data_IF_286837690744
#
_entry.id   IF_286837690744
#
_cell.length_a   1.000
_cell.length_b   1.000
_cell.length_c   1.000
_cell.angle_alpha   90.00
_cell.angle_beta   90.00
_cell.angle_gamma   90.00
#
_symmetry.space_group_name_H-M   'P 1'
#
loop_
_entity.id
_entity.type
_entity.pdbx_description
1 polymer ?
#
# COMPACT_ATOMS: atom_id res chain seq x y z
N UNK A 1 -16.96 -12.55 14.39
CA UNK A 1 -18.10 -11.58 15.24
C UNK A 1 -18.47 -11.38 14.30
N UNK A 2 -19.77 -10.47 15.13
CA UNK A 2 -20.80 -9.61 14.93
C UNK A 2 -20.62 -8.48 15.21
N UNK A 3 -21.19 -7.53 14.52
CA UNK A 3 -21.80 -5.81 14.83
C UNK A 3 -23.02 -6.04 14.55
N UNK A 4 -24.15 -5.18 15.60
CA UNK A 4 -25.02 -4.21 15.34
C UNK A 4 -25.39 -3.27 14.71
N UNK A 5 -26.32 -3.10 13.61
CA UNK A 5 -26.44 -1.80 13.10
C UNK A 5 -27.30 -0.72 14.01
N UNK A 6 -26.46 0.15 14.07
CA UNK A 6 -27.34 0.98 15.17
C UNK A 6 -28.97 1.56 14.48
N UNK A 7 -29.75 2.10 15.07
CA UNK A 7 -31.03 2.83 14.59
C UNK A 7 -30.82 4.34 13.66
N UNK A 8 -29.73 4.19 13.28
CA UNK A 8 -28.97 5.99 12.61
C UNK A 8 -28.20 5.11 11.39
N UNK A 9 -28.22 3.71 11.54
CA UNK A 9 -27.54 3.35 10.07
C UNK A 9 -25.76 3.21 10.82
N UNK A 10 -25.21 3.51 11.63
CA UNK A 10 -24.40 3.56 11.97
C UNK A 10 -23.51 2.24 12.66
N UNK A 11 -22.47 1.14 12.03
CA UNK A 11 -21.99 0.40 12.58
C UNK A 11 -20.72 0.65 13.29
N UNK A 12 -20.56 -0.34 14.37
CA UNK A 12 -19.76 -0.31 15.34
C UNK A 12 -18.65 -1.67 15.01
N UNK A 13 -17.42 -0.68 14.47
CA UNK A 13 -15.91 -1.81 14.47
C UNK A 13 -15.64 -2.82 16.08
N UNK A 14 -15.83 -3.54 15.85
CA UNK A 14 -15.00 -4.25 17.26
C UNK A 14 -13.33 -3.80 17.10
N UNK A 15 -13.03 -3.80 18.86
CA UNK A 15 -11.52 -3.13 18.70
C UNK A 15 -10.27 -4.02 17.99
N UNK A 16 -10.65 -5.55 18.50
CA UNK A 16 -9.80 -6.65 17.75
C UNK A 16 -9.64 -6.54 16.36
N UNK A 17 -10.54 -6.12 15.47
CA UNK A 17 -10.70 -5.84 14.02
C UNK A 17 -10.27 -4.20 14.19
N UNK A 18 -10.36 -3.16 14.60
CA UNK A 18 -9.83 -1.99 14.75
C UNK A 18 -8.29 -2.12 15.17
N UNK A 19 -7.78 -2.93 16.01
CA UNK A 19 -6.40 -3.23 15.67
C UNK A 19 -5.81 -3.30 14.76
N UNK A 20 -6.42 -5.07 14.39
CA UNK A 20 -5.61 -5.53 13.71
C UNK A 20 -5.64 -5.10 11.96
N UNK A 21 -6.83 -4.06 11.65
CA UNK A 21 -6.58 -2.84 10.44
C UNK A 21 -5.87 -1.75 10.51
N UNK A 22 -5.52 -1.85 11.96
CA UNK A 22 -4.73 -0.11 12.29
C UNK A 22 -5.82 1.34 11.98
N UNK A 23 -6.80 1.12 12.14
CA UNK A 23 -8.10 1.73 11.98
C UNK A 23 -8.15 3.06 13.23
N UNK A 24 -7.83 4.01 12.70
CA UNK A 24 -8.02 5.63 13.66
C UNK A 24 -9.21 6.07 13.31
N UNK A 25 -9.78 6.91 14.52
CA UNK A 25 -10.71 7.71 14.13
C UNK A 25 -10.29 8.87 13.16
N UNK A 26 -11.33 9.00 12.19
CA UNK A 26 -10.78 9.75 10.90
C UNK A 26 -10.31 9.12 9.53
N UNK A 27 -9.89 7.98 9.95
CA UNK A 27 -10.25 7.18 8.49
C UNK A 27 -11.04 7.13 7.71
N UNK A 28 -11.21 7.20 6.66
CA UNK A 28 -11.80 6.87 5.29
C UNK A 28 -12.35 5.10 4.70
N UNK A 29 -13.08 4.55 5.10
CA UNK A 29 -13.62 3.34 4.66
C UNK A 29 -14.84 3.43 3.28
N UNK A 30 -13.94 2.65 2.35
CA UNK A 30 -15.22 2.52 0.70
C UNK A 30 -15.50 1.04 1.38
N UNK A 31 -16.86 1.40 0.80
CA UNK A 31 -17.95 0.19 1.17
C UNK A 31 -17.81 -0.05 -0.71
N UNK A 32 -17.67 -1.20 -0.99
CA UNK A 32 -18.31 -2.13 -2.30
C UNK A 32 -19.82 -2.66 -2.34
N UNK A 33 -20.56 -2.16 -3.06
CA UNK A 33 -22.02 -2.62 -2.71
C UNK A 33 -21.93 -3.82 -3.62
N UNK A 34 -21.27 -3.98 -5.02
CA UNK A 34 -21.28 -5.48 -5.08
C UNK A 34 -20.40 -6.67 -4.44
N UNK A 35 -19.50 -6.29 -3.27
CA UNK A 35 -19.22 -7.56 -2.87
C UNK A 35 -19.58 -8.03 -1.71
N UNK A 36 -20.06 -9.48 -1.62
CA UNK A 36 -20.80 -10.00 -0.42
C UNK A 36 -20.49 -9.99 0.69
N UNK A 37 -19.30 -9.17 1.11
CA UNK A 37 -18.90 -9.23 2.43
C UNK A 37 -18.16 -7.50 2.72
N UNK A 38 -18.47 -6.93 3.59
CA UNK A 38 -17.27 -5.62 3.69
C UNK A 38 -16.25 -5.76 4.09
N UNK A 39 -15.81 -5.21 2.65
CA UNK A 39 -14.19 -4.88 2.95
C UNK A 39 -13.85 -3.39 3.37
N UNK A 40 -13.46 -3.28 4.51
CA UNK A 40 -12.96 -2.02 4.83
C UNK A 40 -11.56 -1.96 4.89
N UNK A 41 -10.74 -1.34 3.53
CA UNK A 41 -9.17 -0.41 3.31
C UNK A 41 -9.30 0.15 3.01
N UNK A 42 -7.95 0.48 4.20
CA UNK A 42 -7.51 1.86 4.60
C UNK A 42 -7.30 2.74 2.81
N UNK A 43 -7.90 3.79 2.81
CA UNK A 43 -8.26 4.47 1.48
C UNK A 43 -7.28 5.96 2.07
N UNK A 44 -6.02 5.69 1.38
CA UNK A 44 -5.20 7.02 1.15
C UNK A 44 -6.19 8.14 0.35
N UNK A 45 -6.06 9.11 0.50
CA UNK A 45 -6.95 10.38 0.36
C UNK A 45 -6.46 10.54 -0.79
N UNK A 46 -6.58 10.79 -2.33
CA UNK A 46 -5.90 10.96 -3.61
C UNK A 46 -4.77 12.27 -3.18
N UNK A 47 -5.56 13.42 -2.27
CA UNK A 47 -4.94 14.47 -1.94
C UNK A 47 -3.29 14.24 -0.89
N UNK A 48 -3.93 12.96 -0.49
CA UNK A 48 -2.49 12.88 1.03
C UNK A 48 -1.45 12.32 0.00
N UNK A 49 -1.78 11.19 -0.96
CA UNK A 49 -0.83 10.88 -1.70
C UNK A 49 -0.13 12.01 -3.17
N UNK A 50 -1.08 12.73 -3.70
CA UNK A 50 -0.45 14.16 -4.55
C UNK A 50 0.29 14.90 -3.54
N UNK A 51 0.44 15.26 -2.57
CA UNK A 51 1.28 16.01 -1.52
C UNK A 51 2.24 15.34 -1.47
N UNK A 52 2.01 14.09 -0.88
CA UNK A 52 3.49 12.70 -0.82
C UNK A 52 4.48 12.87 -1.88
N UNK A 53 3.80 12.77 -3.13
CA UNK A 53 4.53 13.02 -4.49
C UNK A 53 5.51 14.26 -4.55
N UNK A 54 3.85 15.22 -4.65
CA UNK A 54 5.00 16.79 -4.67
C UNK A 54 6.38 16.80 -3.84
N UNK A 55 6.36 16.50 -2.11
CA UNK A 55 7.44 16.65 -1.23
C UNK A 55 8.07 15.49 -1.21
N UNK A 56 8.08 14.55 -1.70
CA UNK A 56 9.43 13.34 -2.11
C UNK A 56 10.53 14.20 -2.97
N UNK A 57 11.72 14.06 -2.49
CA UNK A 57 12.99 14.00 -3.22
C UNK A 57 13.55 12.72 -3.45
N UNK A 58 14.26 13.03 -4.40
CA UNK A 58 14.91 11.47 -4.41
C UNK A 58 16.00 11.51 -3.60
N UNK A 59 16.45 10.40 -3.15
CA UNK A 59 17.64 10.19 -2.23
C UNK A 59 18.74 10.55 -3.03
N UNK A 60 19.04 9.95 -4.38
CA UNK A 60 19.92 9.61 -4.86
C UNK A 60 19.71 10.48 -6.31
N UNK A 61 20.08 11.58 -6.30
CA UNK A 61 19.95 12.35 -7.68
C UNK A 61 21.34 12.52 -8.62
N UNK A 62 22.27 11.75 -7.76
CA UNK A 62 23.57 11.99 -8.83
C UNK A 62 23.70 10.57 -8.85
N UNK A 63 23.12 9.63 -9.03
CA UNK A 63 23.17 7.84 -9.46
C UNK A 63 22.21 7.61 -10.77
N UNK A 64 22.59 6.78 -11.22
CA UNK A 64 21.70 6.32 -12.38
C UNK A 64 21.15 5.25 -11.87
N UNK A 65 19.88 5.11 -12.29
CA UNK A 65 18.84 3.95 -11.91
C UNK A 65 19.87 2.91 -11.53
N UNK A 66 20.68 1.85 -12.71
CA UNK A 66 21.65 1.03 -12.31
C UNK A 66 21.94 1.18 -11.39
N UNK A 67 23.01 2.26 -10.97
CA UNK A 67 23.77 2.36 -9.44
C UNK A 67 23.05 2.33 -8.61
N UNK A 68 22.13 2.99 -8.16
CA UNK A 68 21.18 2.63 -7.31
C UNK A 68 20.66 1.46 -6.80
N UNK A 69 20.55 0.72 -7.82
CA UNK A 69 20.08 -1.00 -7.94
C UNK A 69 20.89 -1.54 -7.12
N UNK A 70 21.97 -1.87 -8.22
CA UNK A 70 23.41 -2.50 -7.71
C UNK A 70 23.92 -1.92 -5.87
N UNK A 71 23.69 -0.98 -5.94
CA UNK A 71 23.96 -0.54 -4.43
C UNK A 71 22.39 -1.06 -3.06
N UNK A 72 21.38 -1.18 -3.87
CA UNK A 72 20.28 -1.25 -2.74
C UNK A 72 20.20 -3.00 -2.86
N UNK A 73 20.84 -3.70 -3.92
CA UNK A 73 20.84 -4.82 -3.91
C UNK A 73 22.06 -5.69 -3.29
N UNK A 74 22.74 -4.87 -2.93
CA UNK A 74 24.37 -5.42 -2.62
C UNK A 74 25.11 -6.51 -3.56
N UNK A 75 26.23 -7.32 -2.92
CA UNK A 75 27.04 -8.03 -3.44
C UNK A 75 25.66 -9.36 -3.75
N UNK A 76 25.90 -9.42 -5.41
CA UNK A 76 24.81 -11.10 -5.54
C UNK A 76 25.71 -11.75 -6.42
N UNK A 77 26.05 -13.23 -6.62
CA UNK A 77 26.92 -13.76 -7.65
C UNK A 77 25.72 -13.68 -8.90
N UNK A 78 25.68 -12.94 -9.69
CA UNK A 78 25.12 -13.58 -11.04
C UNK A 78 25.02 -14.52 -11.98
N UNK A 79 23.67 -15.11 -12.19
CA UNK A 79 24.25 -16.38 -13.17
C UNK A 79 24.70 -16.37 -14.05
N UNK A 80 24.99 -17.12 -14.71
CA UNK A 80 25.71 -17.84 -16.03
C UNK A 80 25.31 -16.84 -17.40
N UNK A 81 25.51 -15.30 -17.99
CA UNK A 81 25.17 -15.26 -19.25
C UNK A 81 25.06 -16.47 -20.07
N UNK A 82 23.89 -16.75 -20.41
CA UNK A 82 23.27 -17.59 -21.63
C UNK A 82 23.75 -16.30 -22.78
N UNK A 83 24.44 -16.91 -23.67
CA UNK A 83 24.50 -16.46 -25.31
C UNK A 83 23.29 -16.66 -25.72
N UNK A 84 21.98 -16.23 -25.82
CA UNK A 84 20.96 -16.29 -26.65
C UNK A 84 21.75 -16.15 -28.12
N UNK A 85 21.90 -17.96 -29.48
CA UNK A 85 22.50 -17.93 -30.41
C UNK A 85 20.63 -17.37 -31.12
N UNK A 86 21.22 -15.99 -31.71
CA UNK A 86 20.24 -15.53 -32.60
C UNK A 86 20.77 -16.45 -34.04
N UNK A 87 19.22 -17.15 -34.10
CA UNK A 87 18.93 -17.75 -35.49
C UNK A 87 18.43 -16.98 -36.37
#
# INVERSE_FOLDING_TARGET
MKATLTSKGQITIPLDIRSRLHLKPGDVLEFDEAAPFLKATKTIAPEAWEKFGKQWRDPWPKLTGEAVLEELRGPVELPPKHKRKHA
#
